data_IF_496430880521
#
_entry.id   IF_496430880521
#
_cell.length_a   1.000
_cell.length_b   1.000
_cell.length_c   1.000
_cell.angle_alpha   90.00
_cell.angle_beta   90.00
_cell.angle_gamma   90.00
#
_symmetry.space_group_name_H-M   'P 1'
#
loop_
_entity.id
_entity.type
_entity.pdbx_description
1 polymer ?
#
# COMPACT_ATOMS: atom_id res chain seq x y z
N UNK A 1 3.57 14.80 -3.98
CA UNK A 1 4.02 14.86 -2.58
C UNK A 1 3.55 14.63 -1.61
N UNK A 2 4.69 13.59 -1.24
CA UNK A 2 3.28 13.31 0.27
C UNK A 2 4.41 13.58 0.95
N UNK A 3 2.57 13.64 2.20
CA UNK A 3 2.98 14.24 3.39
C UNK A 3 2.72 13.06 4.35
N UNK A 4 3.68 13.04 5.78
CA UNK A 4 3.80 12.43 6.49
C UNK A 4 3.77 12.79 7.94
N UNK A 5 2.45 13.09 8.48
CA UNK A 5 2.65 13.48 10.17
C UNK A 5 3.38 13.45 10.79
N UNK A 6 4.46 14.37 11.77
CA UNK A 6 5.49 13.85 12.70
C UNK A 6 4.59 12.59 13.70
N UNK A 7 3.19 12.87 14.04
CA UNK A 7 2.68 11.90 15.16
C UNK A 7 3.10 10.47 14.56
N UNK A 8 3.06 10.06 13.63
CA UNK A 8 2.72 8.36 12.89
C UNK A 8 4.22 8.52 12.36
N UNK A 9 5.16 9.32 12.12
CA UNK A 9 6.04 8.92 11.54
C UNK A 9 7.03 8.04 11.68
N UNK A 10 7.40 8.21 13.37
CA UNK A 10 7.93 6.69 13.71
C UNK A 10 7.49 4.92 13.15
N UNK A 11 6.16 5.30 13.17
CA UNK A 11 5.34 3.98 12.58
C UNK A 11 5.58 3.73 11.05
N UNK A 12 5.70 4.87 10.24
CA UNK A 12 5.78 4.95 9.19
C UNK A 12 7.56 3.82 8.91
N UNK A 13 8.40 4.79 9.64
CA UNK A 13 9.51 4.96 9.61
C UNK A 13 10.50 3.01 9.53
N UNK A 14 9.53 2.36 10.79
CA UNK A 14 9.72 0.86 11.28
C UNK A 14 9.03 -0.38 10.01
N UNK A 15 8.50 0.60 8.97
CA UNK A 15 7.87 -0.22 7.78
C UNK A 15 9.07 -0.41 6.58
N UNK A 16 9.00 -1.91 6.20
CA UNK A 16 10.40 -2.13 4.98
C UNK A 16 10.48 -1.05 4.45
N UNK A 17 11.22 -0.79 3.43
CA UNK A 17 12.06 0.48 2.56
C UNK A 17 11.29 0.11 1.04
N UNK A 18 10.81 -1.29 0.98
CA UNK A 18 10.14 -1.65 -0.16
C UNK A 18 8.18 -1.20 0.13
N UNK A 19 8.05 -1.33 1.44
CA UNK A 19 6.71 -0.35 1.40
C UNK A 19 6.56 0.86 1.87
N UNK A 20 7.46 1.21 2.23
CA UNK A 20 7.53 2.60 2.10
C UNK A 20 7.74 3.64 0.76
N UNK A 21 8.65 2.81 -0.01
CA UNK A 21 8.29 2.98 -1.19
C UNK A 21 7.03 3.01 -2.24
N UNK A 22 6.34 2.20 -1.75
CA UNK A 22 5.18 1.84 -2.40
C UNK A 22 4.20 3.02 -1.87
N UNK A 23 3.92 3.53 -0.62
CA UNK A 23 3.29 4.03 -0.06
C UNK A 23 3.83 5.47 -0.91
N UNK A 24 4.93 5.93 -0.71
CA UNK A 24 4.96 7.33 -1.58
C UNK A 24 4.62 7.10 -2.88
N UNK A 25 4.91 6.52 -3.80
CA UNK A 25 4.25 6.25 -4.89
C UNK A 25 3.04 6.87 -5.06
N UNK A 26 2.17 6.57 -4.14
CA UNK A 26 1.26 6.68 -4.51
C UNK A 26 0.47 8.01 -3.85
N UNK A 27 1.56 9.10 -3.94
CA UNK A 27 1.00 10.86 -3.26
C UNK A 27 0.34 11.05 -2.56
N UNK A 28 0.46 10.61 -1.25
CA UNK A 28 -0.25 10.19 -0.15
C UNK A 28 -0.06 11.54 0.77
N UNK A 29 -1.14 11.30 1.81
CA UNK A 29 -1.11 12.34 2.73
C UNK A 29 -1.39 12.24 3.57
N UNK A 30 -0.50 11.30 4.89
CA UNK A 30 -0.74 10.66 6.23
C UNK A 30 -1.00 11.44 7.15
N UNK A 31 -2.27 12.18 7.71
CA UNK A 31 -2.24 13.05 8.78
C UNK A 31 -2.34 12.24 10.25
N UNK A 32 -2.75 10.97 10.32
CA UNK A 32 -3.53 10.17 11.19
C UNK A 32 -2.68 8.59 10.95
N UNK A 33 -3.11 7.91 11.96
CA UNK A 33 -2.96 6.22 12.00
C UNK A 33 -3.54 5.63 11.00
N UNK A 34 -4.82 6.34 10.77
CA UNK A 34 -5.79 5.63 10.18
C UNK A 34 -5.65 5.93 8.65
N UNK A 35 -4.92 7.28 7.85
CA UNK A 35 -4.76 7.23 6.82
C UNK A 35 -3.31 6.29 6.42
N UNK A 36 -2.75 6.28 7.34
CA UNK A 36 -1.62 5.03 6.83
C UNK A 36 -2.24 3.22 6.59
N UNK A 37 -3.08 3.02 7.86
CA UNK A 37 -4.01 1.88 7.77
C UNK A 37 -4.68 1.64 6.25
N UNK A 38 -4.88 2.96 5.85
CA UNK A 38 -5.96 2.58 4.61
C UNK A 38 -5.06 2.76 3.58
N UNK A 39 -4.08 3.21 3.51
CA UNK A 39 -3.22 3.06 2.06
C UNK A 39 -2.60 1.56 2.25
N UNK A 40 -2.49 0.92 3.64
CA UNK A 40 -1.59 -0.50 3.60
C UNK A 40 -3.01 -1.09 3.40
N UNK A 41 -4.13 -1.52 3.63
CA UNK A 41 -5.31 -1.96 3.09
C UNK A 41 -5.21 -1.31 1.56
N UNK A 42 -5.25 -0.90 1.02
CA UNK A 42 -5.13 -0.52 -0.52
C UNK A 42 -4.30 -1.44 -0.82
N UNK A 43 -3.08 -1.12 -0.75
CA UNK A 43 -2.28 -2.32 -0.87
C UNK A 43 -2.22 -3.35 -1.03
N UNK A 44 -2.49 -4.66 -0.27
CA UNK A 44 -3.01 -5.62 0.29
C UNK A 44 -4.01 -6.08 -1.01
N UNK A 45 -4.87 -4.76 -0.66
CA UNK A 45 -6.55 -5.34 -2.04
C UNK A 45 -6.09 -5.06 -3.16
N UNK A 46 -5.27 -4.22 -3.52
CA UNK A 46 -4.52 -4.22 -5.29
C UNK A 46 -3.35 -5.72 -5.53
N UNK A 47 -2.88 -6.27 -4.20
CA UNK A 47 -1.97 -7.05 -4.71
C UNK A 47 -2.97 -8.17 -5.00
N UNK A 48 -4.08 -8.76 -4.26
CA UNK A 48 -5.09 -9.87 -3.92
C UNK A 48 -5.73 -9.85 -5.46
N UNK A 49 -6.39 -8.54 -6.16
CA UNK A 49 -7.17 -8.28 -7.31
C UNK A 49 -5.93 -9.35 -8.15
N UNK A 50 -4.62 -8.08 -8.55
CA UNK A 50 -3.80 -8.61 -9.48
C UNK A 50 -3.07 -10.37 -9.59
N UNK A 51 -3.44 -10.78 -8.43
CA UNK A 51 -3.45 -12.19 -7.92
C UNK A 51 -4.54 -13.47 -8.29
N UNK A 52 -5.60 -12.43 -7.86
CA UNK A 52 -6.90 -12.98 -8.58
C UNK A 52 -6.84 -13.13 -10.03
N UNK A 53 -6.78 -11.99 -10.78
CA UNK A 53 -6.38 -11.47 -12.48
C UNK A 53 -5.46 -12.72 -13.20
N UNK A 54 -4.11 -12.82 -12.31
CA UNK A 54 -3.54 -13.64 -12.79
C UNK A 54 -4.10 -15.28 -13.11
N UNK A 55 -4.58 -16.19 -11.41
CA UNK A 55 -5.31 -16.62 -11.72
C UNK A 55 -6.55 -17.43 -12.62
N UNK A 56 -7.14 -16.44 -12.72
CA UNK A 56 -8.57 -16.60 -13.58
C UNK A 56 -7.60 -16.16 -15.12
N UNK A 57 -6.74 -15.59 -15.45
CA UNK A 57 -6.32 -15.80 -17.06
C UNK A 57 -5.56 -17.39 -17.29
N UNK A 58 -4.81 -17.79 -16.40
CA UNK A 58 -4.13 -19.23 -16.48
C UNK A 58 -5.57 -20.26 -16.68
N UNK A 59 -6.94 -20.22 -16.23
CA UNK A 59 -7.61 -20.82 -16.14
C UNK A 59 -8.33 -20.84 -17.67
N UNK A 60 -8.08 -19.48 -18.10
CA UNK A 60 -8.90 -19.52 -19.39
C UNK A 60 -8.37 -20.16 -20.61
N UNK A 61 -7.04 -20.22 -20.92
CA UNK A 61 -6.43 -21.11 -21.64
C UNK A 61 -5.89 -22.48 -21.82
N UNK A 62 -6.51 -23.16 -20.70
CA UNK A 62 -6.51 -24.44 -21.14
C UNK A 62 -7.65 -25.30 -21.47
#
# INVERSE_FOLDING_TARGET
>A
MSYVAPAIRDKFESLSINLKNAILERDVQLNNIHDLIHVLEDIVAEAEAEEAEEKAKVHATT
#
